data_IF_516837337339
#
_entry.id   IF_516837337339
#
_cell.length_a   1.000
_cell.length_b   1.000
_cell.length_c   1.000
_cell.angle_alpha   90.00
_cell.angle_beta   90.00
_cell.angle_gamma   90.00
#
_symmetry.space_group_name_H-M   'P 1'
#
loop_
_entity.id
_entity.type
_entity.pdbx_description
1 polymer ?
#
# COMPACT_ATOMS: atom_id res chain seq x y z
N UNK A 1 -13.37 30.42 -29.01
CA UNK A 1 -14.93 32.07 -29.00
C UNK A 1 -14.63 32.51 -27.52
N UNK A 2 -13.92 33.64 -27.93
CA UNK A 2 -14.01 34.16 -25.96
C UNK A 2 -14.81 34.98 -26.15
N UNK A 3 -15.28 35.51 -24.47
CA UNK A 3 -15.78 36.68 -24.64
C UNK A 3 -14.82 37.11 -23.31
N UNK A 4 -14.02 38.16 -23.21
CA UNK A 4 -14.01 39.24 -22.24
C UNK A 4 -15.28 40.03 -22.41
N UNK A 5 -15.89 40.20 -21.15
CA UNK A 5 -16.01 41.94 -21.08
C UNK A 5 -15.26 42.26 -19.34
N UNK A 6 -15.03 43.24 -19.45
CA UNK A 6 -14.70 44.35 -18.22
C UNK A 6 -15.55 45.01 -18.27
N UNK A 7 -15.88 45.82 -16.99
CA UNK A 7 -16.08 46.99 -16.77
C UNK A 7 -16.56 47.09 -15.11
N UNK A 8 -14.96 47.85 -14.43
CA UNK A 8 -15.53 48.96 -13.54
C UNK A 8 -16.70 49.24 -12.95
N UNK A 9 -16.61 49.65 -11.49
CA UNK A 9 -17.40 49.94 -10.31
C UNK A 9 -16.99 50.37 -9.03
N UNK A 10 -15.85 50.99 -8.61
CA UNK A 10 -15.10 51.77 -7.21
C UNK A 10 -16.87 52.73 -6.87
N UNK A 11 -17.21 52.75 -5.86
CA UNK A 11 -17.47 53.52 -5.02
C UNK A 11 -17.49 53.55 -3.65
N UNK A 12 -17.00 54.43 -2.63
CA UNK A 12 -16.85 54.00 -1.02
C UNK A 12 -18.12 55.06 -0.65
N UNK A 13 -19.07 54.80 0.37
CA UNK A 13 -19.17 55.37 1.19
C UNK A 13 -19.32 55.09 2.76
N UNK A 14 -18.84 55.59 3.57
CA UNK A 14 -19.01 55.57 4.88
C UNK A 14 -19.95 56.11 5.86
N UNK A 15 -20.70 56.02 6.77
CA UNK A 15 -21.15 56.84 8.00
C UNK A 15 -22.66 57.09 7.78
N UNK A 16 -23.54 56.24 8.27
CA UNK A 16 -24.39 56.78 9.29
C UNK A 16 -24.17 56.26 10.45
N UNK A 17 -24.02 57.30 11.52
CA UNK A 17 -24.38 57.49 13.04
C UNK A 17 -25.61 57.51 13.59
N UNK A 18 -26.00 56.06 14.06
CA UNK A 18 -27.26 56.44 14.97
C UNK A 18 -27.08 56.67 16.47
N UNK A 19 -27.44 57.95 17.06
CA UNK A 19 -27.03 58.33 18.55
C UNK A 19 -28.15 58.25 19.21
N UNK A 20 -28.55 56.95 19.99
CA UNK A 20 -29.45 56.57 20.62
C UNK A 20 -29.73 55.26 21.46
N UNK A 21 -28.31 54.91 22.58
CA UNK A 21 -28.61 54.35 23.31
C UNK A 21 -28.03 54.77 25.14
N UNK A 22 -29.35 54.40 25.22
CA UNK A 22 -28.98 55.27 26.69
C UNK A 22 -28.69 54.08 27.64
N UNK A 23 -28.13 54.91 29.05
CA UNK A 23 -27.15 54.42 29.79
C UNK A 23 -27.57 53.53 30.67
N UNK A 24 -27.55 52.24 30.78
CA UNK A 24 -27.73 51.47 32.12
C UNK A 24 -26.53 50.86 32.97
N UNK A 25 -26.74 50.85 33.67
CA UNK A 25 -25.48 51.43 35.21
C UNK A 25 -25.04 49.82 35.20
N UNK A 26 -23.86 50.14 35.50
CA UNK A 26 -23.12 48.79 36.02
C UNK A 26 -23.27 48.39 37.34
N UNK A 27 -24.16 47.33 37.60
CA UNK A 27 -24.23 46.82 39.02
C UNK A 27 -23.04 45.42 38.87
N UNK A 28 -21.75 46.51 39.93
CA UNK A 28 -20.92 45.22 40.25
C UNK A 28 -21.56 43.95 41.14
N UNK A 29 -21.60 43.10 40.65
CA UNK A 29 -22.06 41.43 41.44
C UNK A 29 -20.54 41.03 41.20
N UNK A 30 -19.83 41.50 43.07
CA UNK A 30 -18.60 40.60 43.72
C UNK A 30 -18.91 39.39 43.63
N UNK A 31 -17.85 38.78 42.60
CA UNK A 31 -17.64 37.24 41.90
C UNK A 31 -17.06 36.38 43.34
N UNK A 32 -17.55 35.54 43.78
CA UNK A 32 -16.45 35.05 45.23
C UNK A 32 -15.47 34.20 44.57
N UNK A 33 -14.11 34.56 44.55
CA UNK A 33 -13.28 33.98 44.89
C UNK A 33 -12.85 32.89 43.58
N UNK A 34 -11.79 33.19 43.00
CA UNK A 34 -11.32 31.49 42.10
C UNK A 34 -10.60 31.00 43.48
N UNK A 35 -11.10 29.64 43.53
CA UNK A 35 -10.35 28.67 44.57
C UNK A 35 -9.36 28.32 43.99
N UNK A 36 -7.51 29.11 44.07
CA UNK A 36 -6.55 29.26 43.83
C UNK A 36 -5.92 27.49 44.24
N UNK A 37 -6.93 27.19 45.28
CA UNK A 37 -6.60 25.76 45.97
C UNK A 37 -6.42 24.12 45.52
N UNK A 38 -7.55 24.35 44.42
CA UNK A 38 -7.97 23.28 43.73
C UNK A 38 -6.78 22.45 43.25
N UNK A 39 -5.92 23.04 42.70
CA UNK A 39 -4.09 22.83 41.59
C UNK A 39 -2.95 22.45 42.89
N UNK A 40 -3.01 22.64 44.01
CA UNK A 40 -2.08 23.03 44.90
C UNK A 40 -1.83 21.73 45.83
N UNK A 41 -1.49 20.94 45.20
CA UNK A 41 -1.07 19.16 45.73
C UNK A 41 -0.96 18.29 44.26
N UNK A 42 -1.86 18.14 43.28
CA UNK A 42 -1.75 17.50 42.32
C UNK A 42 -0.52 17.60 41.64
N UNK A 43 0.66 18.46 41.61
CA UNK A 43 1.91 18.67 40.66
C UNK A 43 2.73 17.65 41.73
N UNK A 44 2.75 17.26 43.01
CA UNK A 44 3.39 16.02 43.42
C UNK A 44 3.05 14.47 42.94
N UNK A 45 1.86 14.33 42.66
CA UNK A 45 1.44 12.72 42.27
C UNK A 45 1.74 12.47 40.96
N UNK A 46 2.54 12.84 40.23
CA UNK A 46 2.81 12.25 38.96
C UNK A 46 4.61 11.83 39.38
N UNK A 47 4.70 10.65 39.63
CA UNK A 47 6.34 10.19 39.30
C UNK A 47 7.15 10.57 37.96
N UNK A 48 7.62 11.29 38.05
CA UNK A 48 8.62 11.15 37.06
C UNK A 48 9.49 10.38 37.46
N UNK A 49 8.72 9.24 36.49
CA UNK A 49 9.38 8.10 35.89
C UNK A 49 10.87 8.54 34.94
N UNK A 50 12.09 8.29 35.78
CA UNK A 50 12.99 8.39 35.28
C UNK A 50 13.42 8.10 33.43
N UNK A 51 14.64 9.02 32.64
CA UNK A 51 14.39 8.70 31.34
C UNK A 51 14.90 7.22 31.08
N UNK A 52 14.88 6.40 32.26
CA UNK A 52 15.19 4.40 31.49
C UNK A 52 14.25 4.05 32.17
N UNK A 53 13.00 4.70 31.92
CA UNK A 53 11.42 4.27 32.09
C UNK A 53 11.41 3.05 31.06
N UNK A 54 11.14 1.93 30.59
CA UNK A 54 10.87 1.27 30.13
C UNK A 54 9.62 1.41 29.12
N UNK A 55 9.84 1.40 27.77
CA UNK A 55 8.65 1.77 26.91
C UNK A 55 8.33 0.52 26.44
N UNK A 56 6.82 0.14 27.03
CA UNK A 56 6.17 -1.00 26.35
C UNK A 56 6.06 -1.27 24.86
N UNK A 57 6.46 0.04 24.71
CA UNK A 57 5.96 0.54 22.65
C UNK A 57 7.29 0.28 22.54
N UNK A 58 9.00 0.11 22.92
CA UNK A 58 10.27 0.15 22.48
C UNK A 58 10.09 -0.99 21.19
N UNK A 59 10.35 -0.37 20.04
CA UNK A 59 10.72 -1.05 18.91
C UNK A 59 11.29 -1.00 17.89
N UNK A 60 12.53 -2.40 18.06
CA UNK A 60 14.07 -1.93 17.47
C UNK A 60 13.47 -1.83 15.23
N UNK A 61 14.16 -0.95 14.66
CA UNK A 61 13.68 -0.80 13.37
C UNK A 61 14.74 0.06 13.03
N UNK A 62 15.55 -0.25 11.58
CA UNK A 62 16.21 0.91 11.07
C UNK A 62 15.96 0.78 9.41
N UNK A 63 16.02 2.09 9.31
CA UNK A 63 15.92 2.70 7.93
C UNK A 63 16.85 2.38 6.53
N UNK A 64 16.46 1.92 5.85
CA UNK A 64 17.71 1.51 4.78
C UNK A 64 17.09 2.43 3.54
N UNK A 65 18.09 2.86 2.74
CA UNK A 65 17.74 3.10 1.46
C UNK A 65 17.97 2.00 0.32
N UNK A 66 17.67 2.41 -0.23
CA UNK A 66 17.46 1.27 -2.29
C UNK A 66 18.59 0.74 -2.17
N UNK A 67 19.81 1.26 -1.96
CA UNK A 67 20.61 0.47 -2.43
C UNK A 67 21.15 -0.37 -1.39
N UNK A 68 20.93 -0.03 0.41
CA UNK A 68 21.65 -0.92 1.15
C UNK A 68 20.26 -2.42 1.34
N UNK A 69 19.17 -1.79 0.39
CA UNK A 69 18.03 -3.05 0.75
C UNK A 69 17.78 -4.11 -0.62
N UNK A 70 18.60 -3.37 -1.45
CA UNK A 70 19.26 -4.32 -2.45
C UNK A 70 20.12 -5.26 -2.54
N UNK A 71 21.54 -4.53 -1.57
CA UNK A 71 22.07 -5.39 -1.13
C UNK A 71 21.93 -6.32 -0.19
N UNK A 72 21.06 -6.17 0.51
CA UNK A 72 20.81 -6.89 1.48
C UNK A 72 19.88 -8.69 1.07
N UNK A 73 19.08 -7.73 -0.24
CA UNK A 73 17.98 -8.94 -0.82
C UNK A 73 19.13 -9.33 -1.83
N UNK A 74 19.91 -8.95 -2.02
CA UNK A 74 21.16 -9.82 -3.33
C UNK A 74 22.30 -10.83 -2.67
N UNK A 75 22.11 -10.62 -1.10
CA UNK A 75 23.12 -10.88 -0.19
C UNK A 75 22.67 -12.90 0.04
N UNK A 76 20.97 -12.83 0.36
CA UNK A 76 20.10 -13.63 0.38
C UNK A 76 19.95 -14.64 -1.06
N UNK A 77 20.00 -13.83 -2.17
CA UNK A 77 19.76 -14.44 -3.35
C UNK A 77 21.26 -15.53 -3.61
N UNK A 78 22.45 -14.38 -3.57
CA UNK A 78 23.49 -15.09 -4.12
C UNK A 78 23.89 -16.28 -3.22
N UNK A 79 23.53 -16.36 -2.14
CA UNK A 79 23.95 -17.81 -1.19
C UNK A 79 22.68 -18.36 -1.31
N UNK A 80 21.14 -18.32 -1.70
CA UNK A 80 20.83 -19.66 -1.92
C UNK A 80 20.71 -19.79 -3.27
N UNK A 81 21.29 -18.88 -4.19
CA UNK A 81 21.54 -19.40 -5.67
C UNK A 81 22.97 -20.65 -5.49
N UNK A 82 23.88 -20.04 -4.70
CA UNK A 82 24.94 -21.19 -4.65
C UNK A 82 24.73 -22.77 -4.00
N UNK A 83 23.79 -22.74 -3.08
CA UNK A 83 23.19 -23.78 -2.81
C UNK A 83 22.65 -24.36 -3.64
N UNK A 84 21.58 -23.87 -4.09
CA UNK A 84 20.64 -24.91 -4.92
C UNK A 84 21.17 -24.77 -6.02
N UNK A 85 22.33 -24.25 -6.49
CA UNK A 85 22.58 -24.62 -8.24
C UNK A 85 21.73 -24.40 -8.74
N UNK A 86 20.98 -22.64 -8.80
CA UNK A 86 20.28 -22.17 -9.76
C UNK A 86 20.65 -20.95 -10.36
N UNK A 87 19.59 -20.75 -11.22
CA UNK A 87 20.32 -18.80 -11.76
C UNK A 87 19.94 -17.90 -10.73
N UNK A 88 20.45 -16.78 -10.52
CA UNK A 88 20.31 -15.48 -9.94
C UNK A 88 18.56 -15.23 -9.57
N UNK A 89 18.13 -15.05 -10.73
CA UNK A 89 16.77 -14.96 -11.27
C UNK A 89 15.29 -16.03 -10.79
N UNK A 90 15.82 -17.57 -11.06
CA UNK A 90 15.69 -18.25 -10.14
C UNK A 90 15.85 -18.56 -8.84
N UNK A 91 16.90 -18.21 -8.29
CA UNK A 91 16.61 -17.76 -6.83
C UNK A 91 15.70 -16.85 -6.32
N UNK A 92 15.24 -15.53 -6.67
CA UNK A 92 14.55 -14.70 -6.84
C UNK A 92 13.29 -15.07 -6.33
N UNK A 93 13.32 -16.16 -7.29
CA UNK A 93 11.88 -16.32 -7.65
C UNK A 93 11.19 -17.28 -6.42
N UNK A 94 11.73 -18.00 -5.84
CA UNK A 94 12.28 -19.22 -4.73
C UNK A 94 11.66 -18.51 -3.64
N UNK A 95 12.77 -16.98 -2.94
CA UNK A 95 12.61 -15.99 -2.22
C UNK A 95 11.59 -15.60 -1.80
N UNK A 96 10.99 -15.06 -3.14
CA UNK A 96 9.73 -14.48 -2.47
C UNK A 96 8.19 -15.51 -2.71
N UNK A 97 8.44 -17.10 -3.40
CA UNK A 97 7.45 -17.62 -3.02
C UNK A 97 7.46 -17.81 -1.61
N UNK A 98 8.40 -18.26 -0.74
CA UNK A 98 9.09 -18.64 0.46
C UNK A 98 8.89 -17.18 1.56
N UNK A 99 8.74 -16.23 1.24
CA UNK A 99 8.96 -14.73 1.73
C UNK A 99 9.83 -14.56 2.78
N UNK A 100 11.22 -14.94 2.01
CA UNK A 100 12.68 -15.18 2.26
C UNK A 100 12.74 -15.83 3.31
N UNK A 101 12.35 -16.56 3.62
CA UNK A 101 12.32 -17.81 4.96
C UNK A 101 13.60 -18.58 4.53
N UNK A 102 15.15 -18.13 4.24
CA UNK A 102 15.91 -18.66 4.00
C UNK A 102 16.36 -20.67 4.51
N UNK A 103 15.99 -20.56 5.97
CA UNK A 103 16.47 -21.58 6.73
C UNK A 103 15.12 -22.84 6.54
N UNK A 104 13.73 -22.13 5.86
CA UNK A 104 12.38 -23.34 5.61
C UNK A 104 13.09 -23.58 4.26
N UNK A 105 13.07 -22.65 3.48
CA UNK A 105 13.54 -22.84 1.91
C UNK A 105 14.75 -24.46 1.72
N UNK A 106 16.00 -24.30 2.70
CA UNK A 106 16.70 -24.81 2.76
C UNK A 106 16.50 -26.51 3.15
N UNK A 107 15.93 -26.57 4.43
CA UNK A 107 15.42 -27.35 4.41
C UNK A 107 14.15 -28.62 4.13
N UNK A 108 13.48 -27.32 3.09
CA UNK A 108 12.35 -28.34 1.91
C UNK A 108 13.32 -28.72 0.96
N UNK A 109 14.14 -28.37 0.75
CA UNK A 109 15.27 -28.25 -0.29
C UNK A 109 15.75 -29.98 0.01
N UNK A 110 16.13 -29.98 1.22
CA UNK A 110 17.01 -31.29 1.50
C UNK A 110 15.89 -32.58 1.45
N UNK A 111 14.70 -32.42 1.72
CA UNK A 111 13.97 -33.21 2.00
C UNK A 111 13.12 -33.53 0.45
N UNK A 112 12.56 -32.82 -0.43
CA UNK A 112 11.85 -32.95 -1.88
C UNK A 112 12.34 -32.03 -2.69
N UNK A 113 13.73 -31.27 -3.17
CA UNK A 113 13.93 -30.32 -4.38
C UNK A 113 13.32 -30.28 -5.05
N UNK A 114 12.31 -30.97 -5.91
CA UNK A 114 11.66 -31.25 -7.07
C UNK A 114 10.49 -30.54 -6.64
N UNK A 115 10.19 -31.29 -5.52
CA UNK A 115 8.31 -30.44 -5.21
C UNK A 115 9.17 -29.07 -4.77
N UNK A 116 9.67 -28.48 -4.08
CA UNK A 116 10.03 -27.19 -3.77
C UNK A 116 10.17 -26.42 -5.01
N UNK A 117 10.52 -26.73 -6.20
CA UNK A 117 10.50 -26.05 -7.70
C UNK A 117 9.14 -25.59 -7.88
N UNK A 118 8.55 -27.28 -7.99
CA UNK A 118 7.12 -26.80 -8.12
C UNK A 118 6.12 -25.92 -7.80
N UNK A 119 6.16 -26.36 -6.29
CA UNK A 119 5.43 -25.12 -5.23
C UNK A 119 5.97 -23.81 -5.93
N UNK A 120 7.34 -23.44 -5.91
CA UNK A 120 7.99 -21.74 -6.45
C UNK A 120 7.51 -21.61 -7.62
N UNK A 121 6.78 -22.70 -8.57
CA UNK A 121 6.19 -22.16 -9.97
C UNK A 121 7.49 -22.07 -10.56
N UNK A 122 8.60 -22.46 -10.24
CA UNK A 122 9.89 -22.32 -11.47
C UNK A 122 9.83 -23.43 -12.30
N UNK A 123 9.62 -24.83 -12.06
CA UNK A 123 9.60 -26.11 -12.95
C UNK A 123 8.33 -26.27 -12.94
N UNK A 124 7.83 -27.54 -13.96
CA UNK A 124 6.59 -27.79 -14.30
C UNK A 124 6.14 -29.09 -13.46
N UNK A 125 4.96 -29.43 -12.81
CA UNK A 125 4.78 -30.61 -12.37
C UNK A 125 4.70 -31.97 -13.82
N UNK A 126 5.63 -32.93 -13.85
CA UNK A 126 5.94 -33.65 -14.57
C UNK A 126 4.42 -34.77 -14.98
N UNK A 127 3.59 -34.79 -14.00
CA UNK A 127 2.39 -35.67 -14.11
C UNK A 127 1.52 -34.43 -14.99
N UNK A 128 1.64 -33.37 -15.26
CA UNK A 128 0.69 -32.55 -16.18
C UNK A 128 1.50 -31.88 -17.20
N UNK A 129 2.23 -32.71 -17.78
CA UNK A 129 2.62 -31.95 -19.30
C UNK A 129 1.56 -32.58 -20.07
N UNK A 130 0.64 -31.71 -20.94
CA UNK A 130 -0.42 -31.57 -22.08
C UNK A 130 0.98 -30.93 -23.15
N UNK A 131 0.59 -32.40 -24.34
CA UNK A 131 1.15 -32.00 -25.48
C UNK A 131 0.79 -31.32 -26.23
N UNK A 132 1.72 -30.04 -26.41
CA UNK A 132 1.04 -28.73 -27.63
C UNK A 132 0.66 -29.71 -28.53
N UNK A 133 -0.63 -29.61 -29.37
CA UNK A 133 -1.52 -30.29 -30.15
C UNK A 133 -1.27 -29.38 -30.87
N UNK A 134 -0.80 -28.17 -31.13
CA UNK A 134 -0.05 -27.33 -32.85
C UNK A 134 0.45 -28.21 -33.69
N UNK A 135 0.68 -27.94 -34.46
CA UNK A 135 1.56 -28.11 -36.12
C UNK A 135 3.18 -27.51 -35.61
N UNK A 136 3.77 -28.65 -35.76
CA UNK A 136 5.10 -27.95 -35.73
C UNK A 136 5.35 -26.63 -36.42
N UNK A 137 6.50 -25.63 -35.71
CA UNK A 137 6.14 -24.23 -36.90
C UNK A 137 5.47 -23.57 -36.33
N UNK A 138 4.48 -23.44 -35.78
CA UNK A 138 3.50 -22.68 -35.84
C UNK A 138 3.43 -22.25 -33.99
N UNK A 139 3.19 -20.68 -34.01
CA UNK A 139 2.91 -19.86 -32.73
C UNK A 139 1.44 -20.19 -32.47
N UNK A 140 1.19 -20.37 -30.99
CA UNK A 140 -0.39 -21.11 -30.30
C UNK A 140 -1.18 -19.58 -30.25
N UNK A 141 -0.34 -18.80 -30.54
CA UNK A 141 -1.14 -17.68 -29.82
C UNK A 141 -1.30 -16.51 -30.72
N UNK A 142 -0.30 -16.81 -32.09
CA UNK A 142 -0.76 -15.75 -33.60
C UNK A 142 -1.18 -16.21 -34.38
N UNK A 143 -1.00 -17.90 -34.41
CA UNK A 143 -0.95 -18.89 -35.34
C UNK A 143 -0.09 -18.58 -36.67
N UNK A 144 0.77 -17.85 -36.83
CA UNK A 144 1.79 -17.30 -37.61
C UNK A 144 2.89 -19.06 -37.88
N UNK A 145 3.13 -18.86 -38.93
CA UNK A 145 4.49 -20.09 -38.85
C UNK A 145 6.20 -19.19 -38.83
N UNK A 146 6.59 -19.83 -37.76
CA UNK A 146 7.65 -19.51 -36.97
C UNK A 146 8.58 -20.75 -37.30
N UNK A 147 10.00 -20.72 -37.69
CA UNK A 147 11.16 -21.57 -37.29
C UNK A 147 11.15 -22.00 -36.41
N UNK A 148 11.74 -23.25 -35.25
CA UNK A 148 11.62 -23.82 -34.59
C UNK A 148 12.58 -22.70 -33.35
N UNK A 149 14.16 -22.49 -34.14
CA UNK A 149 15.12 -21.70 -33.52
C UNK A 149 14.56 -20.59 -33.48
N UNK A 150 13.09 -19.60 -33.44
CA UNK A 150 12.83 -18.58 -33.08
C UNK A 150 11.71 -18.99 -32.01
N UNK A 151 11.36 -19.89 -31.67
CA UNK A 151 10.65 -19.91 -31.04
C UNK A 151 10.99 -20.30 -29.36
N UNK A 152 10.70 -19.13 -28.93
CA UNK A 152 11.10 -19.25 -26.59
C UNK A 152 9.98 -19.95 -26.06
N UNK A 153 10.85 -20.69 -24.85
CA UNK A 153 10.15 -21.64 -24.17
C UNK A 153 10.80 -21.72 -22.64
N UNK A 154 9.69 -21.25 -22.01
CA UNK A 154 10.61 -21.70 -20.14
C UNK A 154 9.91 -23.26 -20.38
N UNK A 155 11.03 -23.63 -18.93
CA UNK A 155 10.96 -25.25 -18.82
C UNK A 155 10.05 -25.71 -18.51
N UNK A 156 8.65 -25.42 -18.75
CA UNK A 156 7.09 -25.97 -19.16
C UNK A 156 7.30 -26.21 -20.31
N UNK A 157 7.81 -26.01 -21.55
CA UNK A 157 8.40 -26.41 -22.89
C UNK A 157 7.16 -25.90 -23.72
N UNK A 158 6.28 -24.70 -22.97
CA UNK A 158 5.28 -24.63 -24.27
C UNK A 158 6.08 -23.15 -24.94
N UNK A 159 5.96 -23.51 -26.52
CA UNK A 159 6.36 -22.77 -27.01
C UNK A 159 5.41 -21.67 -27.83
N UNK A 160 6.32 -19.85 -28.01
CA UNK A 160 5.73 -19.38 -28.33
C UNK A 160 6.47 -17.81 -29.31
N UNK A 161 6.37 -17.74 -30.16
CA UNK A 161 7.36 -16.60 -31.14
C UNK A 161 7.60 -15.86 -29.87
N UNK A 162 8.84 -14.78 -30.42
CA UNK A 162 9.39 -13.55 -29.98
C UNK A 162 8.47 -12.66 -29.78
N UNK A 163 7.82 -12.50 -30.82
CA UNK A 163 6.93 -11.44 -31.08
C UNK A 163 6.30 -10.91 -29.72
N UNK A 164 5.14 -12.66 -29.81
CA UNK A 164 4.61 -12.77 -29.12
C UNK A 164 5.06 -12.65 -27.63
N UNK A 165 5.82 -13.01 -27.17
CA UNK A 165 6.60 -13.09 -25.29
C UNK A 165 6.43 -11.20 -25.40
N UNK A 166 7.46 -10.74 -26.48
CA UNK A 166 7.64 -9.01 -26.09
C UNK A 166 6.23 -8.53 -25.73
N UNK A 167 5.07 -8.82 -26.59
CA UNK A 167 3.66 -8.17 -26.33
C UNK A 167 3.56 -8.79 -25.31
N UNK A 168 3.05 -9.92 -24.39
CA UNK A 168 2.73 -10.36 -23.52
C UNK A 168 3.81 -9.43 -22.11
N UNK A 169 5.08 -9.59 -22.34
CA UNK A 169 5.76 -9.43 -21.60
C UNK A 169 5.31 -7.45 -21.37
N UNK A 170 5.19 -7.10 -22.18
CA UNK A 170 5.01 -5.40 -22.36
C UNK A 170 3.83 -4.87 -22.00
N UNK A 171 2.70 -5.53 -22.21
CA UNK A 171 1.56 -5.61 -21.39
C UNK A 171 1.26 -5.87 -19.97
N UNK A 172 2.02 -6.74 -19.50
CA UNK A 172 2.35 -6.85 -17.72
C UNK A 172 3.33 -6.19 -17.31
N UNK A 173 4.01 -5.62 -18.06
CA UNK A 173 4.72 -4.26 -16.83
C UNK A 173 4.08 -3.40 -17.11
N UNK A 174 3.31 -3.01 -17.94
CA UNK A 174 2.90 -1.59 -18.39
C UNK A 174 1.28 -2.15 -16.81
N UNK A 175 1.06 -2.96 -16.72
CA UNK A 175 0.03 -3.34 -15.83
C UNK A 175 0.39 -3.65 -14.07
N UNK A 176 1.53 -2.98 -14.25
CA UNK A 176 2.32 -3.14 -12.78
C UNK A 176 3.18 -4.63 -11.91
N UNK A 177 2.98 -5.69 -13.00
CA UNK A 177 3.47 -6.77 -12.85
C UNK A 177 4.63 -6.54 -12.43
N UNK A 178 5.40 -7.25 -11.08
CA UNK A 178 6.99 -7.70 -11.46
C UNK A 178 7.67 -8.79 -11.51
N UNK A 179 7.52 -9.87 -10.49
CA UNK A 179 7.78 -11.39 -10.17
C UNK A 179 6.19 -12.45 -10.93
N UNK A 180 4.90 -11.62 -10.97
CA UNK A 180 3.76 -12.00 -10.93
C UNK A 180 3.86 -12.94 -12.75
N UNK A 181 5.14 -12.02 -13.37
CA UNK A 181 4.88 -12.51 -15.53
C UNK A 181 5.06 -14.20 -15.31
N UNK A 182 3.87 -14.74 -15.68
CA UNK A 182 3.40 -15.97 -15.99
C UNK A 182 3.75 -16.40 -17.69
N UNK A 183 3.59 -17.52 -18.27
CA UNK A 183 3.84 -18.17 -19.08
C UNK A 183 2.12 -17.82 -19.43
N UNK A 184 2.18 -17.99 -21.12
CA UNK A 184 1.05 -17.70 -21.68
C UNK A 184 0.32 -18.61 -22.07
N UNK A 185 1.16 -20.32 -21.90
CA UNK A 185 -0.29 -21.08 -21.81
C UNK A 185 -1.10 -21.01 -20.99
N UNK A 186 -2.19 -21.79 -21.34
CA UNK A 186 -3.48 -22.19 -20.32
C UNK A 186 -3.42 -22.70 -19.22
N UNK A 187 -4.04 -22.26 -18.09
CA UNK A 187 -3.66 -23.34 -16.56
C UNK A 187 -2.11 -23.37 -16.38
N UNK A 188 -0.76 -22.39 -16.90
CA UNK A 188 0.29 -22.85 -16.77
C UNK A 188 1.01 -22.22 -15.45
N UNK A 189 1.29 -22.68 -14.42
CA UNK A 189 1.30 -21.58 -13.76
C UNK A 189 2.52 -21.15 -13.18
N UNK A 190 3.58 -21.29 -14.15
CA UNK A 190 5.29 -21.12 -14.13
C UNK A 190 5.43 -19.76 -14.66
N UNK A 191 6.18 -19.33 -13.51
CA UNK A 191 6.59 -17.80 -13.70
C UNK A 191 7.76 -17.66 -14.17
N UNK A 192 7.98 -16.77 -14.86
CA UNK A 192 9.04 -16.09 -15.97
C UNK A 192 10.03 -15.32 -15.11
N UNK A 193 11.29 -16.05 -14.94
CA UNK A 193 12.39 -15.56 -14.76
C UNK A 193 12.69 -14.03 -14.99
N UNK A 194 13.35 -12.87 -14.54
CA UNK A 194 13.68 -11.85 -14.77
C UNK A 194 14.93 -11.59 -15.85
N UNK A 195 15.76 -12.65 -15.99
CA UNK A 195 16.45 -12.77 -16.93
C UNK A 195 16.23 -12.87 -18.47
N UNK A 196 14.93 -13.55 -18.77
CA UNK A 196 14.03 -14.16 -19.50
C UNK A 196 13.06 -12.90 -20.15
N UNK A 197 12.50 -12.02 -19.21
CA UNK A 197 12.01 -11.24 -19.36
C UNK A 197 12.91 -9.63 -19.61
N UNK A 198 13.51 -9.32 -18.99
CA UNK A 198 14.58 -8.60 -20.15
C UNK A 198 14.97 -7.81 -21.08
N UNK A 199 15.54 -9.54 -21.96
CA UNK A 199 15.57 -9.12 -23.27
C UNK A 199 14.45 -8.69 -24.18
N UNK A 200 13.31 -9.08 -23.48
CA UNK A 200 11.87 -9.11 -24.25
C UNK A 200 11.25 -7.49 -24.19
N UNK A 201 11.69 -6.78 -23.58
CA UNK A 201 11.08 -5.87 -23.26
C UNK A 201 11.78 -4.48 -24.00
N UNK A 202 11.20 -4.06 -25.09
CA UNK A 202 11.88 -3.18 -26.27
C UNK A 202 12.52 -1.58 -25.94
N UNK A 203 11.92 -1.09 -24.72
CA UNK A 203 12.56 0.43 -24.53
C UNK A 203 13.13 -0.04 -23.28
N UNK A 204 13.59 1.29 -22.73
CA UNK A 204 14.62 1.06 -21.28
C UNK A 204 13.54 1.55 -20.55
N UNK A 205 12.54 2.67 -20.65
CA UNK A 205 11.53 3.23 -20.09
C UNK A 205 10.92 1.79 -18.89
N UNK A 206 10.35 1.00 -19.76
CA UNK A 206 9.91 -0.45 -19.45
C UNK A 206 10.59 -1.30 -18.91
N UNK A 207 11.98 -1.43 -18.98
CA UNK A 207 12.69 -2.26 -18.73
C UNK A 207 13.03 -1.47 -16.75
N UNK A 208 13.05 0.04 -16.74
CA UNK A 208 13.22 0.51 -15.32
C UNK A 208 11.99 0.58 -14.55
N UNK A 209 10.46 0.16 -15.19
CA UNK A 209 9.54 0.14 -14.28
C UNK A 209 9.42 -1.14 -14.09
N UNK A 210 10.02 -2.32 -14.83
CA UNK A 210 10.27 -3.27 -14.93
C UNK A 210 11.20 -4.19 -13.46
N UNK A 211 11.95 -2.98 -13.13
CA UNK A 211 13.32 -3.43 -12.05
C UNK A 211 12.30 -2.80 -10.63
N UNK A 212 11.64 -1.57 -11.16
CA UNK A 212 10.94 -0.75 -10.06
C UNK A 212 9.93 -1.71 -9.56
N UNK A 213 9.15 -2.70 -10.17
CA UNK A 213 8.17 -3.34 -9.63
C UNK A 213 8.90 -4.61 -9.42
N UNK A 214 9.60 -5.17 -9.44
CA UNK A 214 10.51 -6.44 -9.34
C UNK A 214 11.02 -5.65 -7.71
N UNK A 215 11.68 -4.81 -7.59
CA UNK A 215 12.11 -4.37 -6.11
C UNK A 215 10.90 -4.40 -5.50
N UNK A 216 10.11 -3.46 -5.72
CA UNK A 216 8.58 -3.59 -4.88
C UNK A 216 8.21 -4.78 -4.12
N UNK A 217 8.27 -5.95 -5.58
CA UNK A 217 7.38 -6.96 -5.17
C UNK A 217 8.26 -7.79 -4.28
N UNK A 218 9.87 -7.65 -4.02
CA UNK A 218 10.81 -8.12 -3.52
C UNK A 218 10.95 -8.07 -2.05
N UNK A 219 10.85 -6.31 -2.06
CA UNK A 219 10.49 -5.91 -0.70
C UNK A 219 8.93 -6.14 0.39
N UNK A 220 8.28 -6.23 -0.56
CA UNK A 220 6.80 -6.38 -0.06
C UNK A 220 7.09 -8.05 0.40
N UNK A 221 7.34 -9.06 -0.23
CA UNK A 221 7.31 -10.22 0.15
C UNK A 221 8.26 -10.78 1.30
N UNK A 222 9.28 -9.90 1.67
CA UNK A 222 10.09 -10.01 2.57
C UNK A 222 9.27 -9.82 4.17
N UNK A 223 9.65 -10.91 4.68
CA UNK A 223 9.16 -10.63 6.19
C UNK A 223 9.65 -9.86 7.07
N UNK A 224 10.70 -9.21 6.87
CA UNK A 224 11.51 -8.23 7.84
C UNK A 224 11.38 -7.06 7.02
N UNK A 225 11.26 -6.59 6.30
CA UNK A 225 10.91 -5.41 5.59
C UNK A 225 9.87 -5.15 5.24
N UNK A 226 9.96 -3.67 4.95
CA UNK A 226 8.86 -2.61 4.34
C UNK A 226 9.17 -1.52 3.77
N UNK A 227 8.18 -1.34 2.75
CA UNK A 227 8.14 0.59 1.68
C UNK A 227 7.25 1.21 2.94
N UNK A 228 8.31 1.91 3.36
CA UNK A 228 7.50 3.75 3.07
C UNK A 228 6.25 4.12 2.61
N UNK A 229 5.00 4.75 3.59
CA UNK A 229 4.15 4.66 2.72
C UNK A 229 4.12 5.88 2.36
N UNK A 230 5.11 6.77 2.38
CA UNK A 230 5.58 8.42 2.34
C UNK A 230 5.39 8.61 0.70
N UNK A 231 4.57 9.15 0.60
CA UNK A 231 4.61 9.98 -1.23
C UNK A 231 6.17 9.78 -1.67
N UNK A 232 6.30 9.22 -2.87
CA UNK A 232 7.71 9.16 -3.33
C UNK A 232 8.65 9.12 -2.55
N UNK A 233 8.78 8.18 -1.16
CA UNK A 233 9.55 8.16 -0.53
C UNK A 233 10.30 6.70 -0.85
N UNK A 234 11.73 6.49 -1.44
CA UNK A 234 12.26 5.03 -1.38
C UNK A 234 12.93 4.44 -0.38
N UNK A 235 12.27 4.57 0.81
CA UNK A 235 12.95 4.36 2.04
C UNK A 235 12.08 3.31 2.13
N UNK A 236 13.23 2.00 2.71
CA UNK A 236 12.64 0.36 3.39
C UNK A 236 12.80 0.40 4.77
N UNK A 237 11.85 0.02 5.82
CA UNK A 237 12.08 0.17 6.85
C UNK A 237 12.23 -1.45 6.95
N UNK A 238 13.56 -1.75 8.55
CA UNK A 238 14.14 -3.27 8.07
C UNK A 238 13.35 -3.32 9.53
N UNK A 239 13.25 -4.25 10.58
CA UNK A 239 12.91 -4.93 11.82
C UNK A 239 13.33 -6.26 12.00
N UNK A 240 13.52 -6.67 13.53
CA UNK A 240 14.26 -8.03 13.59
C UNK A 240 12.83 -8.68 13.93
N UNK A 241 11.50 -8.61 14.39
CA UNK A 241 10.63 -9.51 14.43
C UNK A 241 9.77 -8.60 14.26
N UNK A 242 8.57 -9.06 13.30
CA UNK A 242 7.63 -8.57 12.24
C UNK A 242 6.45 -8.36 13.28
N UNK A 243 6.36 -7.04 13.83
CA UNK A 243 4.81 -6.83 14.92
C UNK A 243 4.65 -5.68 14.09
N UNK A 244 2.94 -5.45 14.58
CA UNK A 244 1.94 -4.61 14.61
C UNK A 244 2.75 -3.47 15.63
N UNK A 245 3.50 -2.86 15.02
CA UNK A 245 4.54 -1.99 16.09
C UNK A 245 4.38 -0.66 14.94
N UNK A 246 4.93 0.81 16.16
CA UNK A 246 4.64 2.12 15.78
C UNK A 246 6.42 2.00 14.70
N UNK A 247 6.08 2.45 13.86
CA UNK A 247 7.44 2.45 12.88
C UNK A 247 7.54 3.83 12.56
N UNK A 248 9.01 4.66 12.08
CA UNK A 248 9.04 5.67 11.30
C UNK A 248 9.95 6.59 10.85
N UNK A 249 9.90 6.75 9.21
CA UNK A 249 10.95 6.39 8.68
C UNK A 249 11.50 8.07 8.44
N UNK A 250 12.73 8.06 8.53
CA UNK A 250 14.02 8.94 9.03
C UNK A 250 14.09 9.64 7.97
N UNK A 251 13.53 9.61 6.76
CA UNK A 251 13.27 10.97 5.34
C UNK A 251 12.16 11.75 5.42
N UNK A 252 11.00 10.68 5.55
CA UNK A 252 10.03 12.01 5.56
C UNK A 252 8.89 11.76 6.88
N UNK A 253 9.64 11.38 7.89
CA UNK A 253 8.86 11.44 9.31
C UNK A 253 7.51 10.71 9.53
N UNK A 254 7.15 9.83 7.89
CA UNK A 254 5.76 9.48 8.64
C UNK A 254 5.82 8.47 9.31
N UNK A 255 4.85 8.28 9.73
CA UNK A 255 4.68 7.57 11.03
C UNK A 255 3.73 6.14 11.28
N UNK A 256 3.93 5.01 11.08
CA UNK A 256 2.88 3.97 10.31
C UNK A 256 3.34 2.75 11.02
N UNK A 257 2.38 1.92 10.57
CA UNK A 257 1.94 0.46 11.54
C UNK A 257 3.19 -0.66 10.75
N UNK A 258 4.17 -1.07 10.84
CA UNK A 258 4.65 -2.31 10.02
C UNK A 258 4.22 -2.92 9.48
N UNK A 259 2.99 -3.80 10.37
CA UNK A 259 2.59 -4.88 9.67
C UNK A 259 1.65 -4.56 8.57
N UNK A 260 0.68 -3.57 8.64
CA UNK A 260 -0.43 -3.56 7.71
C UNK A 260 -0.09 -2.00 7.02
N UNK A 261 1.03 -1.36 7.19
CA UNK A 261 1.19 0.20 6.77
C UNK A 261 0.18 0.94 6.22
N UNK A 262 -0.74 1.09 7.47
CA UNK A 262 -1.56 2.18 7.59
C UNK A 262 -1.26 3.06 8.52
N UNK A 263 -1.74 4.15 9.03
CA UNK A 263 -0.91 5.46 10.43
C UNK A 263 -1.46 4.40 11.18
N UNK A 264 -0.53 4.50 12.11
CA UNK A 264 -0.68 4.12 13.67
C UNK A 264 -1.58 3.78 14.55
N UNK A 265 -1.97 2.46 15.02
CA UNK A 265 -3.78 2.90 15.16
C UNK A 265 -3.50 1.99 16.47
N UNK A 266 -2.91 2.38 17.39
CA UNK A 266 -2.94 1.83 18.48
C UNK A 266 -4.31 2.50 19.04
N UNK A 267 -5.20 1.87 20.41
CA UNK A 267 -5.06 0.61 20.39
C UNK A 267 -5.62 -0.39 20.00
N UNK A 268 -6.31 0.00 18.82
CA UNK A 268 -6.80 -0.69 17.56
C UNK A 268 -6.07 -1.89 16.98
N UNK A 269 -6.80 -3.08 16.53
CA UNK A 269 -6.05 -4.39 15.93
C UNK A 269 -6.16 -3.82 14.39
N UNK A 270 -5.10 -4.18 13.04
CA UNK A 270 -4.62 -4.33 12.32
C UNK A 270 -5.98 -4.67 10.98
N UNK A 271 -6.80 -5.71 11.72
CA UNK A 271 -7.96 -5.99 11.38
C UNK A 271 -8.98 -5.29 11.37
N UNK A 272 -8.95 -4.43 12.46
CA UNK A 272 -10.24 -3.58 12.93
C UNK A 272 -10.02 -2.69 11.66
N UNK A 273 -9.08 -2.29 12.13
CA UNK A 273 -8.87 -0.69 11.14
C UNK A 273 -8.83 -0.63 9.37
N UNK A 274 -8.66 -2.20 9.17
CA UNK A 274 -8.58 -2.49 7.91
C UNK A 274 -10.11 -2.28 7.67
N UNK A 275 -11.26 -3.08 8.21
CA UNK A 275 -12.25 -3.39 8.12
C UNK A 275 -13.08 -1.89 8.05
N UNK A 276 -12.67 -0.88 8.82
CA UNK A 276 -13.22 0.19 9.57
C UNK A 276 -12.93 1.00 8.35
N UNK A 277 -11.71 1.44 7.63
CA UNK A 277 -11.23 1.92 6.47
C UNK A 277 -11.97 1.48 4.91
N UNK A 278 -11.90 0.28 4.75
CA UNK A 278 -13.20 -0.47 3.78
C UNK A 278 -14.82 0.25 3.82
N UNK A 279 -14.75 0.09 5.47
CA UNK A 279 -16.35 0.55 4.99
C UNK A 279 -16.35 2.11 4.93
N UNK A 280 -15.78 2.60 5.57
CA UNK A 280 -15.49 4.45 5.11
C UNK A 280 -15.31 4.69 3.45
N UNK A 281 -14.59 3.77 2.86
CA UNK A 281 -14.68 3.89 1.56
C UNK A 281 -15.79 3.35 0.44
N UNK A 282 -16.15 2.59 1.13
CA UNK A 282 -17.53 1.65 0.75
C UNK A 282 -18.88 2.49 0.99
N UNK A 283 -18.89 3.27 2.41
CA UNK A 283 -20.01 4.33 2.45
C UNK A 283 -20.57 5.78 1.18
N UNK A 284 -21.20 5.78 0.74
CA UNK A 284 -21.39 6.52 -0.26
C UNK A 284 -21.18 7.85 -0.23
N UNK A 285 -20.55 9.05 -0.91
CA UNK A 285 -20.38 10.60 -0.07
C UNK A 285 -21.64 11.08 -0.15
N UNK A 286 -22.81 10.48 -0.77
CA UNK A 286 -24.36 10.59 -0.48
C UNK A 286 -25.16 9.73 0.88
N UNK A 287 -25.07 8.59 1.44
CA UNK A 287 -24.83 8.26 2.98
C UNK A 287 -24.22 9.66 3.83
N UNK A 288 -22.99 9.72 3.58
CA UNK A 288 -22.16 10.33 4.20
C UNK A 288 -22.73 11.32 4.80
N UNK A 289 -23.02 12.23 3.53
CA UNK A 289 -23.57 13.64 3.34
C UNK A 289 -24.79 13.61 4.07
N UNK A 290 -25.92 12.51 3.98
CA UNK A 290 -27.07 12.88 4.72
C UNK A 290 -27.04 12.40 6.02
N UNK A 291 -25.72 11.66 6.53
CA UNK A 291 -25.79 11.55 7.98
C UNK A 291 -24.99 12.48 8.82
N UNK A 292 -23.71 13.54 7.94
CA UNK A 292 -23.54 14.74 8.24
C UNK A 292 -24.63 15.71 8.28
N UNK A 293 -25.02 15.73 7.53
CA UNK A 293 -26.21 17.26 7.40
C UNK A 293 -27.78 17.45 7.46
N UNK A 294 -27.96 15.87 7.51
CA UNK A 294 -29.58 15.70 8.19
C UNK A 294 -29.43 14.98 9.50
N UNK A 295 -30.72 14.46 10.04
CA UNK A 295 -30.75 14.58 11.46
C UNK A 295 -32.36 13.89 11.17
N UNK A 296 -32.75 12.60 11.72
CA UNK A 296 -34.36 12.46 12.01
C UNK A 296 -35.01 13.38 13.10
N UNK A 297 -36.31 13.66 12.50
CA UNK A 297 -37.20 13.97 13.38
C UNK A 297 -37.68 12.68 14.95
N UNK A 298 -37.13 13.33 15.93
CA UNK A 298 -37.57 12.50 17.46
C UNK A 298 -39.36 11.81 17.19
N UNK A 299 -39.70 12.51 16.56
CA UNK A 299 -41.38 12.35 16.38
C UNK A 299 -42.45 11.88 15.23
N UNK A 300 -41.64 11.91 13.88
CA UNK A 300 -42.19 10.67 12.95
C UNK A 300 -40.88 10.35 11.92
N UNK A 301 -39.74 10.02 12.70
CA UNK A 301 -38.70 10.14 12.09
C UNK A 301 -38.26 10.17 10.49
N UNK A 302 -38.83 11.40 10.33
CA UNK A 302 -38.63 11.65 8.78
C UNK A 302 -37.46 12.49 9.01
N UNK A 303 -36.29 12.41 8.03
CA UNK A 303 -34.68 12.69 7.78
C UNK A 303 -35.37 14.69 7.50
N UNK A 304 -34.09 15.25 8.16
CA UNK A 304 -34.38 16.65 8.03
C UNK A 304 -32.98 17.25 7.60
N UNK A 305 -32.91 17.95 6.91
CA UNK A 305 -31.66 18.59 6.32
C UNK A 305 -31.85 20.14 7.32
N UNK A 306 -30.48 20.25 7.94
CA UNK A 306 -30.05 21.61 8.08
C UNK A 306 -30.05 22.84 7.45
N UNK A 307 -31.63 23.67 7.12
CA UNK A 307 -30.56 24.95 6.13
C UNK A 307 -30.63 26.22 6.86
N UNK A 308 -29.64 26.63 8.12
CA UNK A 308 -29.90 27.20 8.54
C UNK A 308 -28.62 27.47 10.00
N UNK A 309 -28.53 28.18 10.50
CA UNK A 309 -27.92 28.76 11.89
C UNK A 309 -28.90 28.49 13.25
N UNK A 310 -29.91 28.32 13.16
CA UNK A 310 -31.02 28.29 14.24
C UNK A 310 -30.87 26.52 14.70
N UNK A 311 -31.04 26.46 15.93
CA UNK A 311 -31.14 25.47 16.36
C UNK A 311 -32.61 24.62 16.49
N UNK A 312 -33.75 25.56 16.22
CA UNK A 312 -35.06 25.65 16.56
C UNK A 312 -35.81 24.81 15.17
N UNK A 313 -35.38 23.72 14.93
CA UNK A 313 -36.11 22.96 13.86
C UNK A 313 -37.58 22.58 14.05
N UNK A 314 -38.34 22.98 12.74
CA UNK A 314 -40.00 23.06 12.46
C UNK A 314 -39.81 21.51 11.40
N UNK A 315 -40.29 20.41 11.49
CA UNK A 315 -40.43 19.20 10.59
C UNK A 315 -42.30 19.24 10.00
N UNK A 316 -42.18 19.37 8.12
CA UNK A 316 -43.36 19.11 7.53
C UNK A 316 -44.04 18.07 8.14
N UNK A 317 -43.76 17.25 8.44
CA UNK A 317 -44.84 15.85 8.87
C UNK A 317 -45.35 15.96 10.54
N UNK A 318 -45.21 17.17 11.25
CA UNK A 318 -45.38 17.00 12.79
C UNK A 318 -46.20 17.81 12.74
N UNK A 319 -46.43 18.72 12.28
CA UNK A 319 -47.25 19.89 12.23
C UNK A 319 -48.69 19.45 12.64
#
# INVERSE_FOLDING_TARGET
MSVDMNSQGSDSNEEDYDPNCEEEEEEEDEDPGDIEDYYVGVASDVEQQGADAFDPEEYQFTCLTYKESEGALNEHMTSLASVLKVSHSVAKLILVNFHWQVSEILDRYKSNSAQLLVEARVQPNPSKHVPTSHPPHHCAVCMQFVRKENLLSLACQHQFCRSCWEQHCSVLVKDGVGVGVSCMAQDCPLRTPEDFVFPLLPNEELREKYRRYLFRDYVESHYQLQLCPGADCPMVIRVQEPRARRVQCNRCNEVFCFKCRQMYHAPTDCATIRKWLTKCADDSETANYISAHTKDCPKCNICIEKNGGCNHMTSAGCV
#
